data_IF_757351911428
#
_entry.id   IF_757351911428
#
_cell.length_a   1.000
_cell.length_b   1.000
_cell.length_c   1.000
_cell.angle_alpha   90.00
_cell.angle_beta   90.00
_cell.angle_gamma   90.00
#
_symmetry.space_group_name_H-M   'P 1'
#
loop_
_entity.id
_entity.type
_entity.pdbx_description
1 polymer ?
#
# COMPACT_ATOMS: atom_id res chain seq x y z
N UNK A 1 -21.69 14.63 -18.79
CA UNK A 1 -20.69 15.74 -19.37
C UNK A 1 -19.21 14.87 -18.34
N UNK A 2 -18.22 14.89 -19.18
CA UNK A 2 -16.94 14.80 -17.98
C UNK A 2 -16.94 16.21 -17.10
N UNK A 3 -16.42 16.38 -15.88
CA UNK A 3 -16.31 16.93 -15.23
C UNK A 3 -14.63 17.48 -15.62
N UNK A 4 -14.54 18.78 -14.60
CA UNK A 4 -13.09 19.40 -15.24
C UNK A 4 -11.60 17.98 -14.28
N UNK A 5 -12.21 17.93 -14.01
CA UNK A 5 -11.11 17.04 -12.89
C UNK A 5 -10.91 15.71 -13.87
N UNK A 6 -11.69 15.59 -14.10
CA UNK A 6 -11.53 14.14 -15.31
C UNK A 6 -10.61 14.54 -16.84
N UNK A 7 -10.85 15.45 -17.16
CA UNK A 7 -9.99 15.68 -17.85
C UNK A 7 -9.19 16.64 -17.62
N UNK A 8 -8.76 17.09 -16.46
CA UNK A 8 -7.09 17.28 -16.17
C UNK A 8 -6.75 16.32 -16.11
N UNK A 9 -6.91 15.09 -15.18
CA UNK A 9 -6.86 13.68 -15.05
C UNK A 9 -5.90 12.74 -16.03
N UNK A 10 -6.95 13.06 -17.20
CA UNK A 10 -6.60 12.26 -18.62
C UNK A 10 -5.82 13.14 -18.65
N UNK A 11 -5.44 14.35 -19.25
CA UNK A 11 -4.03 15.06 -19.41
C UNK A 11 -2.90 14.93 -18.98
N UNK A 12 -3.32 14.87 -17.90
CA UNK A 12 -1.69 14.17 -16.73
C UNK A 12 -1.47 12.71 -16.99
N UNK A 13 -2.33 11.96 -16.84
CA UNK A 13 -2.15 10.27 -17.22
C UNK A 13 -1.32 10.34 -18.56
N UNK A 14 -1.99 11.08 -19.38
CA UNK A 14 -1.59 10.96 -20.38
C UNK A 14 0.12 11.37 -21.04
N UNK A 15 0.12 12.69 -20.75
CA UNK A 15 1.62 13.29 -20.63
C UNK A 15 2.47 12.71 -19.64
N UNK A 16 2.32 12.20 -18.70
CA UNK A 16 3.06 11.66 -17.73
C UNK A 16 3.60 10.21 -18.01
N UNK A 17 2.25 8.94 -19.11
CA UNK A 17 2.91 7.99 -19.87
C UNK A 17 3.69 8.35 -21.26
N UNK A 18 3.47 9.34 -21.95
CA UNK A 18 4.02 9.81 -22.79
C UNK A 18 5.68 9.84 -22.34
N UNK A 19 5.94 10.69 -21.35
CA UNK A 19 7.08 10.84 -20.90
C UNK A 19 7.73 9.46 -20.19
N UNK A 20 7.22 8.71 -19.58
CA UNK A 20 7.78 7.79 -18.56
C UNK A 20 7.21 6.66 -18.74
N UNK A 21 6.48 6.11 -19.70
CA UNK A 21 6.40 5.06 -20.27
C UNK A 21 5.39 4.72 -21.31
N UNK A 22 5.94 5.49 -22.62
CA UNK A 22 5.19 5.81 -23.78
C UNK A 22 4.85 3.90 -24.37
N UNK A 23 5.52 3.18 -23.94
CA UNK A 23 5.14 1.76 -24.63
C UNK A 23 3.83 0.76 -23.31
N UNK A 24 3.55 1.45 -22.73
CA UNK A 24 2.56 1.09 -21.93
C UNK A 24 1.10 1.45 -22.57
N UNK A 25 0.19 0.71 -22.57
CA UNK A 25 -1.04 1.01 -22.65
C UNK A 25 -1.92 1.82 -22.04
N UNK A 26 -2.83 3.18 -22.30
CA UNK A 26 -3.22 3.66 -21.48
C UNK A 26 -3.75 3.26 -19.80
N UNK A 27 -4.62 1.60 -20.34
CA UNK A 27 -5.06 1.00 -19.09
C UNK A 27 -4.07 0.35 -17.84
N UNK A 28 -3.19 -0.02 -19.08
CA UNK A 28 -1.65 -0.54 -17.82
C UNK A 28 -0.98 0.65 -17.24
N UNK A 29 -0.72 1.82 -18.07
CA UNK A 29 -0.38 2.77 -16.81
C UNK A 29 -1.47 3.56 -16.32
N UNK A 30 -2.30 3.44 -16.34
CA UNK A 30 -3.30 3.89 -15.63
C UNK A 30 -3.27 3.00 -13.91
N UNK A 31 -3.64 1.71 -14.78
CA UNK A 31 -3.23 0.41 -13.43
C UNK A 31 -2.12 1.19 -12.60
N UNK A 32 -1.14 1.37 -12.91
CA UNK A 32 0.66 1.53 -12.53
C UNK A 32 0.35 3.04 -11.67
N UNK A 33 -0.13 3.70 -12.35
CA UNK A 33 -0.45 5.08 -11.77
C UNK A 33 -1.08 5.32 -10.38
N UNK A 34 -2.24 4.37 -10.35
CA UNK A 34 -2.97 3.94 -9.01
C UNK A 34 -2.18 3.42 -7.98
N UNK A 35 -1.44 2.35 -8.15
CA UNK A 35 -0.64 1.60 -7.27
C UNK A 35 0.66 3.00 -6.87
N UNK A 36 1.60 3.79 -7.33
CA UNK A 36 2.06 4.48 -7.18
C UNK A 36 1.24 5.54 -6.14
N UNK A 37 0.26 6.08 -6.65
CA UNK A 37 -0.31 7.06 -5.31
C UNK A 37 -0.68 6.14 -4.50
N UNK A 38 -1.74 5.07 -4.54
CA UNK A 38 -1.65 4.53 -3.12
C UNK A 38 -0.40 3.99 -2.19
N UNK A 39 0.39 3.80 -2.95
CA UNK A 39 1.90 3.13 -2.07
C UNK A 39 2.96 4.38 -1.94
N UNK A 40 2.70 5.62 -2.31
CA UNK A 40 3.75 6.63 -2.37
C UNK A 40 3.98 6.61 -0.83
N UNK A 41 3.44 6.27 0.36
CA UNK A 41 3.78 6.57 1.72
C UNK A 41 5.11 5.43 2.14
N UNK A 42 5.32 4.40 1.33
CA UNK A 42 6.00 3.28 1.31
C UNK A 42 7.48 3.11 0.71
N UNK A 43 7.03 4.64 -0.46
CA UNK A 43 8.73 4.79 -0.84
C UNK A 43 9.21 3.51 -2.14
N UNK A 44 8.06 2.95 -2.55
CA UNK A 44 8.78 2.07 -3.30
C UNK A 44 9.02 2.02 -4.98
N UNK A 45 10.24 1.84 -5.43
CA UNK A 45 10.39 1.46 -6.73
C UNK A 45 9.84 1.22 -7.20
N UNK A 46 10.23 1.20 -9.05
CA UNK A 46 9.20 0.93 -9.85
C UNK A 46 9.58 -0.65 -9.97
N UNK A 47 10.35 -1.21 -9.65
CA UNK A 47 10.90 -2.77 -9.70
C UNK A 47 9.89 -3.86 -8.69
N UNK A 48 9.70 -2.64 -7.60
CA UNK A 48 9.11 -3.34 -6.53
C UNK A 48 7.40 -3.17 -6.66
N UNK A 49 6.86 -2.30 -6.94
CA UNK A 49 5.68 -2.30 -7.68
C UNK A 49 5.45 -2.79 -8.66
N UNK A 50 5.97 -3.24 -9.67
CA UNK A 50 5.76 -4.29 -10.99
C UNK A 50 5.57 -5.81 -10.53
N UNK A 51 6.03 -6.41 -9.87
CA UNK A 51 5.96 -7.70 -9.15
C UNK A 51 4.22 -7.92 -8.18
N UNK A 52 4.26 -6.69 -7.40
CA UNK A 52 2.68 -6.86 -7.01
C UNK A 52 1.13 -6.21 -7.39
N UNK A 53 1.52 -6.11 -9.14
CA UNK A 53 0.89 -5.76 -10.42
C UNK A 53 0.71 -7.29 -10.73
N UNK A 54 -1.01 -7.87 -10.73
CA UNK A 54 -1.43 -8.99 -11.00
C UNK A 54 -2.35 -8.93 -11.87
N UNK A 55 -2.69 -7.64 -12.77
CA UNK A 55 -3.40 -7.99 -13.77
C UNK A 55 -3.84 -8.56 -14.76
N UNK A 56 -4.94 -8.75 -15.58
CA UNK A 56 -5.14 -10.07 -16.39
C UNK A 56 -5.90 -10.68 -16.68
N UNK A 57 -6.01 -11.69 -17.30
CA UNK A 57 -7.11 -12.56 -17.73
C UNK A 57 -7.16 -13.66 -16.54
N UNK A 58 -8.06 -13.65 -15.37
CA UNK A 58 -7.77 -13.94 -14.25
C UNK A 58 -7.63 -13.30 -12.90
N UNK A 59 -7.15 -12.69 -13.28
CA UNK A 59 -7.11 -11.72 -11.89
C UNK A 59 -7.62 -11.63 -10.71
N UNK A 60 -9.13 -11.67 -10.81
CA UNK A 60 -10.40 -12.05 -10.00
C UNK A 60 -10.96 -10.39 -9.56
N UNK A 61 -10.19 -9.59 -10.43
CA UNK A 61 -10.63 -8.79 -10.60
C UNK A 61 -9.88 -7.70 -9.47
N UNK A 62 -8.47 -7.59 -9.34
CA UNK A 62 -7.75 -7.61 -8.79
C UNK A 62 -6.69 -7.33 -9.42
N UNK A 63 -5.84 -5.41 -9.71
CA UNK A 63 -5.29 -5.24 -10.22
C UNK A 63 -3.97 -5.21 -10.12
N UNK A 64 -4.05 -5.00 -8.70
CA UNK A 64 -2.69 -4.89 -7.86
C UNK A 64 -3.04 -5.65 -6.33
N UNK A 65 -1.87 -6.04 -5.36
CA UNK A 65 -1.75 -6.85 -4.31
C UNK A 65 -0.16 -6.54 -3.62
N UNK A 66 0.14 -5.82 -2.61
CA UNK A 66 0.70 -5.99 -2.10
C UNK A 66 1.06 -6.00 -0.55
N UNK A 67 1.71 -7.10 0.27
CA UNK A 67 2.05 -7.51 1.22
C UNK A 67 3.14 -6.46 2.19
N UNK A 68 2.61 -6.00 3.06
CA UNK A 68 3.93 -5.13 3.98
C UNK A 68 3.56 -6.14 5.62
N UNK A 69 5.03 -6.06 6.07
CA UNK A 69 5.18 -6.71 7.41
C UNK A 69 6.42 -5.58 8.06
N UNK A 70 5.60 -4.59 9.08
CA UNK A 70 5.88 -3.83 9.82
C UNK A 70 5.75 -2.12 8.82
N UNK A 71 5.33 -2.28 7.93
CA UNK A 71 5.71 -1.22 6.86
C UNK A 71 6.91 -1.44 5.53
N UNK A 72 7.48 -3.10 5.68
CA UNK A 72 8.71 -3.32 4.75
C UNK A 72 7.76 -3.98 3.78
N UNK A 73 7.88 -3.90 2.29
CA UNK A 73 7.34 -4.93 1.35
C UNK A 73 7.82 -6.36 1.15
N UNK A 74 7.10 -7.17 1.73
CA UNK A 74 7.21 -8.41 2.03
C UNK A 74 7.43 -9.00 -0.05
N UNK A 75 8.31 -10.10 0.17
CA UNK A 75 8.82 -10.40 -1.41
C UNK A 75 9.34 -11.88 -0.77
N UNK A 76 9.92 -13.00 -1.61
CA UNK A 76 9.42 -14.04 -1.63
C UNK A 76 11.11 -14.55 -0.75
N UNK A 77 11.96 -13.21 -0.41
CA UNK A 77 13.54 -13.89 -0.12
C UNK A 77 13.39 -13.23 1.32
N UNK A 78 11.74 -12.53 1.69
CA UNK A 78 12.07 -11.09 2.99
C UNK A 78 12.56 -12.27 4.62
N UNK A 79 13.13 -12.12 5.33
CA UNK A 79 13.53 -12.59 6.11
C UNK A 79 12.12 -12.15 7.57
N UNK A 80 11.28 -12.88 7.80
CA UNK A 80 10.44 -12.44 8.48
C UNK A 80 10.78 -12.54 10.14
N UNK A 81 11.21 -13.97 10.05
CA UNK A 81 12.26 -14.36 11.38
C UNK A 81 12.22 -13.25 12.43
N UNK A 82 13.42 -12.03 11.67
CA UNK A 82 13.90 -11.19 12.77
C UNK A 82 12.29 -10.34 13.31
N UNK A 83 11.34 -9.97 12.85
CA UNK A 83 10.09 -9.65 13.48
C UNK A 83 9.99 -9.91 15.02
N UNK A 84 10.09 -9.60 15.88
CA UNK A 84 9.57 -10.11 17.50
C UNK A 84 8.53 -9.47 18.40
N UNK A 85 8.22 -8.58 17.93
CA UNK A 85 7.07 -7.91 18.77
C UNK A 85 5.90 -7.03 18.29
N UNK A 86 4.72 -7.01 18.32
CA UNK A 86 3.99 -5.41 17.80
C UNK A 86 4.05 -5.62 15.88
N UNK A 87 3.43 -7.22 16.05
CA UNK A 87 3.98 -7.24 14.12
C UNK A 87 2.44 -6.66 13.38
N UNK A 88 2.34 -6.31 12.24
CA UNK A 88 1.41 -5.71 11.73
C UNK A 88 1.83 -6.12 10.39
N UNK A 89 1.05 -6.91 9.92
CA UNK A 89 0.79 -7.26 8.62
C UNK A 89 -0.27 -6.46 7.99
N UNK A 90 -0.05 -5.75 6.76
CA UNK A 90 -0.62 -4.65 6.57
C UNK A 90 -0.62 -5.30 4.47
N UNK A 91 -1.96 -5.51 4.32
CA UNK A 91 -2.28 -5.99 2.85
C UNK A 91 -2.58 -4.68 2.21
N UNK A 92 -2.27 -4.17 1.18
CA UNK A 92 -2.61 -3.45 0.06
C UNK A 92 -3.16 -4.32 -0.97
N UNK A 93 -4.70 -3.70 -1.25
CA UNK A 93 -5.77 -4.66 -3.09
C UNK A 93 -6.22 -3.39 -2.95
N UNK A 94 -6.09 -3.59 -4.34
CA UNK A 94 -7.03 -2.65 -5.43
C UNK A 94 -7.10 -3.32 -6.85
N UNK A 95 -8.22 -2.32 -7.30
CA UNK A 95 -8.60 -2.46 -8.65
C UNK A 95 -9.15 -1.39 -9.23
N UNK A 96 -8.20 -0.77 -10.27
CA UNK A 96 -8.15 0.25 -11.44
C UNK A 96 -9.02 0.22 -12.68
N UNK A 97 -9.43 1.00 -13.10
CA UNK A 97 -10.73 0.95 -14.11
C UNK A 97 -11.40 2.36 -14.72
N UNK A 98 -10.72 2.32 -15.73
CA UNK A 98 -10.57 3.58 -16.32
C UNK A 98 -12.00 4.33 -16.96
N UNK A 99 -13.38 3.49 -16.70
CA UNK A 99 -14.51 4.10 -16.69
C UNK A 99 -15.02 5.24 -15.79
N UNK A 100 -15.94 5.88 -16.31
CA UNK A 100 -16.13 6.82 -15.55
C UNK A 100 -17.30 6.88 -14.68
N UNK A 101 -17.65 5.23 -13.71
CA UNK A 101 -18.46 4.77 -12.75
C UNK A 101 -18.20 3.93 -12.21
N UNK A 102 -18.76 3.65 -11.00
CA UNK A 102 -18.23 2.81 -10.28
C UNK A 102 -18.72 2.01 -10.52
N UNK A 103 -18.41 0.10 -10.71
CA UNK A 103 -19.83 -1.01 -10.85
C UNK A 103 -19.48 -1.75 -10.18
N UNK A 104 -21.35 -2.55 -9.09
CA UNK A 104 -21.06 -3.29 -8.39
C UNK A 104 -20.56 -4.95 -8.69
N UNK A 105 -20.72 -5.11 -10.24
CA UNK A 105 -20.11 -6.67 -10.80
C UNK A 105 -18.34 -6.49 -10.44
N UNK A 106 -17.71 -5.34 -10.17
CA UNK A 106 -16.22 -5.13 -10.23
C UNK A 106 -16.45 -5.66 -8.23
N UNK A 107 -17.15 -5.31 -7.38
CA UNK A 107 -17.12 -5.45 -6.05
C UNK A 107 -17.71 -7.51 -5.96
N UNK A 108 -18.43 -7.42 -6.65
CA UNK A 108 -18.89 -9.02 -6.67
C UNK A 108 -17.56 -10.29 -6.86
N UNK A 109 -17.02 -9.64 -7.69
CA UNK A 109 -15.73 -10.17 -8.44
C UNK A 109 -14.75 -10.46 -7.29
N UNK A 110 -14.02 -9.23 -6.90
CA UNK A 110 -13.69 -8.85 -5.45
C UNK A 110 -13.41 -9.52 -4.19
N UNK A 111 -15.43 -9.45 -3.73
CA UNK A 111 -15.97 -10.50 -2.66
C UNK A 111 -15.50 -11.64 -2.95
N UNK A 112 -15.66 -12.60 -3.80
CA UNK A 112 -15.35 -13.79 -4.07
C UNK A 112 -14.02 -14.41 -3.91
N UNK A 113 -13.31 -13.37 -4.68
CA UNK A 113 -12.02 -13.77 -4.84
C UNK A 113 -11.09 -13.64 -3.41
N UNK A 114 -11.54 -12.50 -2.92
CA UNK A 114 -10.66 -12.54 -1.60
C UNK A 114 -11.33 -13.55 -0.36
N UNK A 115 -12.75 -14.35 -0.75
CA UNK A 115 -13.65 -14.97 0.07
C UNK A 115 -12.25 -16.76 0.20
N UNK A 116 -11.86 -16.72 -1.45
CA UNK A 116 -11.24 -17.71 -1.41
C UNK A 116 -9.58 -17.41 -1.44
N UNK A 117 -8.84 -16.37 -1.39
CA UNK A 117 -7.64 -16.07 -1.10
C UNK A 117 -7.28 -15.79 0.29
N UNK A 118 -8.16 -15.67 1.14
CA UNK A 118 -7.88 -15.23 2.16
C UNK A 118 -9.14 -16.52 3.01
N UNK A 119 -9.31 -17.83 2.55
CA UNK A 119 -10.01 -18.92 3.46
C UNK A 119 -8.38 -20.06 3.63
N UNK A 120 -7.46 -19.77 4.64
CA UNK A 120 -6.31 -20.10 4.99
C UNK A 120 -6.42 -21.85 4.79
N UNK A 121 -7.79 -22.25 5.49
CA UNK A 121 -8.86 -23.72 5.24
C UNK A 121 -8.20 -24.20 3.79
N UNK A 122 -8.45 -23.88 2.67
CA UNK A 122 -8.35 -24.44 1.22
C UNK A 122 -6.91 -24.19 0.96
N UNK A 123 -6.42 -24.94 -0.20
CA UNK A 123 -4.79 -24.99 -0.46
C UNK A 123 -5.22 -24.06 -2.12
N UNK A 124 -4.00 -23.03 -2.24
CA UNK A 124 -4.13 -21.99 -3.29
C UNK A 124 -4.12 -23.06 -4.37
N UNK A 125 -3.62 -24.34 -4.71
CA UNK A 125 -3.41 -25.01 -5.47
C UNK A 125 -4.57 -25.56 -6.60
N UNK A 126 -5.89 -25.46 -5.32
CA UNK A 126 -7.38 -25.39 -6.24
C UNK A 126 -7.64 -24.78 -6.85
N UNK A 127 -7.25 -23.16 -6.69
CA UNK A 127 -7.52 -22.22 -7.22
C UNK A 127 -7.10 -22.16 -9.05
N UNK A 128 -6.07 -22.88 -9.23
CA UNK A 128 -4.61 -22.17 -10.34
C UNK A 128 -5.76 -22.50 -11.75
N UNK A 129 -7.09 -23.02 -11.72
CA UNK A 129 -7.58 -23.09 -13.05
C UNK A 129 -8.68 -21.85 -13.11
N UNK A 130 -8.96 -21.01 -11.86
CA UNK A 130 -9.27 -19.74 -11.81
C UNK A 130 -9.03 -18.58 -11.69
N UNK A 131 -7.64 -18.87 -10.98
CA UNK A 131 -7.04 -17.43 -10.92
C UNK A 131 -5.60 -17.20 -11.72
N UNK A 132 -5.14 -16.30 -12.27
CA UNK A 132 -3.76 -16.10 -12.58
C UNK A 132 -2.53 -16.42 -11.49
N UNK A 133 -1.40 -16.48 -12.23
CA UNK A 133 -0.83 -17.35 -11.28
C UNK A 133 0.13 -15.58 -10.27
N UNK A 134 -0.17 -14.63 -10.98
CA UNK A 134 0.58 -13.33 -10.07
C UNK A 134 -0.07 -12.88 -9.03
N UNK A 135 -1.57 -13.44 -9.32
CA UNK A 135 -2.34 -13.44 -8.16
C UNK A 135 -2.36 -14.27 -7.02
N UNK A 136 -2.34 -15.94 -7.64
CA UNK A 136 -1.88 -16.97 -6.76
C UNK A 136 -0.58 -16.84 -6.18
N UNK A 137 0.74 -16.21 -6.37
CA UNK A 137 2.26 -15.96 -5.85
C UNK A 137 1.58 -14.65 -4.80
N UNK A 138 0.76 -13.77 -5.28
CA UNK A 138 0.75 -12.55 -4.38
C UNK A 138 0.00 -13.00 -2.76
N UNK A 139 -0.71 -14.03 -3.10
CA UNK A 139 -1.68 -14.56 -2.23
C UNK A 139 -0.85 -15.27 -1.55
N UNK A 140 -0.36 -16.26 -2.11
CA UNK A 140 0.38 -17.14 -1.26
C UNK A 140 1.79 -16.41 -0.37
N UNK A 141 2.47 -15.21 -1.03
CA UNK A 141 3.02 -14.23 -0.18
C UNK A 141 2.32 -13.89 1.31
N UNK A 142 1.07 -13.55 1.12
CA UNK A 142 0.37 -12.94 2.20
C UNK A 142 -0.11 -14.25 3.34
N UNK A 143 -0.29 -15.47 2.70
CA UNK A 143 -0.27 -16.41 3.18
C UNK A 143 0.68 -17.23 3.99
N UNK A 144 2.39 -17.26 3.62
CA UNK A 144 3.39 -17.10 3.92
C UNK A 144 3.79 -16.39 4.90
N UNK A 145 3.57 -15.13 5.28
CA UNK A 145 3.44 -14.10 6.07
C UNK A 145 3.08 -14.49 7.26
N UNK A 146 1.39 -14.58 7.15
CA UNK A 146 0.35 -14.98 8.35
C UNK A 146 1.02 -16.17 8.88
N UNK A 147 1.22 -17.21 8.21
CA UNK A 147 1.90 -18.21 8.91
C UNK A 147 2.99 -18.60 9.50
N UNK A 148 4.30 -17.65 8.86
CA UNK A 148 5.27 -17.43 9.61
C UNK A 148 5.53 -16.69 10.86
N UNK A 149 4.45 -15.48 11.03
CA UNK A 149 4.48 -14.55 11.93
C UNK A 149 2.93 -15.09 12.80
N UNK A 150 2.26 -16.23 12.96
CA UNK A 150 1.40 -16.52 13.11
C UNK A 150 1.87 -16.38 14.67
N UNK A 151 2.72 -17.06 15.29
CA UNK A 151 3.47 -17.49 16.93
C UNK A 151 3.65 -15.60 17.23
N UNK A 152 3.58 -14.81 16.50
CA UNK A 152 4.08 -13.20 17.29
C UNK A 152 2.65 -12.57 17.37
N UNK A 153 1.53 -13.38 17.31
CA UNK A 153 -0.18 -12.77 17.26
C UNK A 153 0.14 -11.13 16.30
N UNK A 154 -0.01 -11.43 14.96
CA UNK A 154 -0.35 -9.80 14.35
C UNK A 154 -1.53 -9.20 14.05
N UNK A 155 -1.08 -7.98 14.35
CA UNK A 155 -2.15 -7.27 13.86
C UNK A 155 -2.30 -7.52 12.19
N UNK A 156 -3.46 -7.48 11.88
CA UNK A 156 -3.76 -7.37 10.15
C UNK A 156 -4.83 -5.93 9.78
N UNK A 157 -4.09 -5.17 8.94
CA UNK A 157 -4.36 -4.43 8.18
C UNK A 157 -4.63 -3.92 6.85
N UNK A 158 -6.16 -4.14 6.70
CA UNK A 158 -6.61 -3.70 5.08
C UNK A 158 -6.84 -3.16 4.21
N UNK A 159 -6.22 -2.60 3.39
CA UNK A 159 -6.74 -1.14 2.65
C UNK A 159 -6.91 -1.98 1.37
N UNK A 160 -8.13 -1.95 1.00
CA UNK A 160 -8.82 -2.11 0.07
C UNK A 160 -8.78 -0.55 -0.72
N UNK A 161 -8.96 -0.56 -2.19
CA UNK A 161 -9.59 0.48 -2.62
C UNK A 161 -9.70 0.18 -4.43
N UNK A 162 -11.08 0.50 -4.59
CA UNK A 162 -11.44 1.07 -5.82
C UNK A 162 -10.94 2.17 -7.00
N UNK A 163 -10.28 2.05 -7.71
CA UNK A 163 -10.22 3.11 -8.61
C UNK A 163 -10.79 3.44 -9.11
N UNK A 164 -11.29 4.64 -10.03
CA UNK A 164 -12.21 4.70 -11.27
C UNK A 164 -12.26 6.03 -11.09
N UNK A 165 -11.98 6.58 -12.37
CA UNK A 165 -12.29 8.16 -13.27
C UNK A 165 -13.80 8.50 -13.07
N UNK A 166 -14.56 8.04 -12.25
CA UNK A 166 -15.67 7.83 -12.03
C UNK A 166 -15.70 9.17 -11.06
N UNK A 167 -17.01 10.07 -11.02
CA UNK A 167 -17.29 10.82 -9.85
C UNK A 167 -18.16 10.71 -8.86
N UNK A 168 -19.44 10.31 -8.60
CA UNK A 168 -20.35 9.32 -8.13
C UNK A 168 -20.08 8.21 -7.87
N UNK A 169 -19.80 7.55 -6.29
CA UNK A 169 -20.14 6.51 -6.06
C UNK A 169 -21.59 6.06 -5.39
N UNK A 170 -22.42 5.16 -6.48
CA UNK A 170 -23.78 4.98 -5.95
C UNK A 170 -24.01 4.32 -4.62
N UNK A 171 -25.21 4.45 -3.64
CA UNK A 171 -25.20 4.14 -2.46
C UNK A 171 -25.07 2.01 -2.91
N UNK A 172 -25.52 1.54 -3.42
CA UNK A 172 -25.32 0.23 -3.51
C UNK A 172 -23.91 -0.28 -3.70
N UNK A 173 -23.27 0.30 -4.76
CA UNK A 173 -21.65 0.14 -4.78
C UNK A 173 -21.27 0.45 -3.28
N UNK A 174 -21.27 0.97 -2.76
CA UNK A 174 -21.16 1.56 -0.99
C UNK A 174 -21.19 0.24 0.31
N UNK A 175 -22.72 0.42 -0.23
CA UNK A 175 -23.10 -1.36 0.67
C UNK A 175 -22.41 -1.90 0.18
N UNK A 176 -22.17 -2.78 -1.22
CA UNK A 176 -21.29 -3.81 -1.50
C UNK A 176 -19.96 -3.80 -0.57
N UNK A 177 -19.46 -2.44 -0.79
CA UNK A 177 -17.97 -2.28 0.33
C UNK A 177 -17.89 -2.28 1.08
N UNK A 178 -19.15 -2.19 2.03
CA UNK A 178 -18.90 -2.46 3.23
C UNK A 178 -19.35 -3.55 3.79
N UNK A 179 -19.83 -4.54 2.75
CA UNK A 179 -20.37 -6.31 3.28
C UNK A 179 -18.67 -6.83 2.62
N UNK A 180 -17.81 -6.37 1.89
CA UNK A 180 -16.34 -6.57 1.93
C UNK A 180 -15.82 -6.70 3.12
N UNK A 181 -15.91 -5.17 3.88
CA UNK A 181 -15.00 -5.12 4.61
C UNK A 181 -15.67 -6.29 6.03
N UNK A 182 -17.01 -6.16 6.02
CA UNK A 182 -17.32 -7.60 7.04
C UNK A 182 -16.65 -8.70 6.84
N UNK A 183 -16.84 -9.26 5.66
CA UNK A 183 -16.41 -10.38 5.52
C UNK A 183 -14.76 -10.89 5.33
N UNK A 184 -14.10 -9.18 5.29
CA UNK A 184 -12.65 -9.92 5.81
C UNK A 184 -12.64 -9.71 7.03
N UNK A 185 -13.31 -8.87 7.65
CA UNK A 185 -13.18 -8.80 9.15
C UNK A 185 -13.71 -10.21 9.66
N UNK A 186 -14.71 -10.80 9.10
CA UNK A 186 -15.12 -12.35 9.58
C UNK A 186 -14.30 -13.28 9.37
N UNK A 187 -13.21 -13.27 8.45
CA UNK A 187 -11.95 -14.31 8.28
C UNK A 187 -11.03 -14.33 9.27
N UNK A 188 -10.62 -12.82 9.31
CA UNK A 188 -9.71 -12.45 10.10
C UNK A 188 -10.39 -11.49 11.52
N UNK A 189 -10.59 -12.71 12.21
CA UNK A 189 -11.07 -11.69 13.82
C UNK A 189 -9.93 -10.46 14.44
N UNK A 190 -10.37 -9.15 14.55
CA UNK A 190 -9.84 -8.27 15.77
C UNK A 190 -9.03 -7.04 14.21
N UNK A 191 -9.39 -7.52 12.61
CA UNK A 191 -8.39 -7.24 12.19
C UNK A 191 -8.94 -5.57 11.47
N UNK A 192 -7.96 -4.70 11.07
CA UNK A 192 -8.66 -3.52 10.72
C UNK A 192 -8.85 -3.94 9.30
N UNK A 193 -9.73 -3.29 8.25
CA UNK A 193 -10.19 -3.18 7.05
C UNK A 193 -10.95 -2.16 6.69
N UNK A 194 -10.39 -1.18 5.64
CA UNK A 194 -10.89 -0.32 5.18
C UNK A 194 -11.58 -0.28 3.65
N UNK A 195 -12.78 -0.15 2.95
CA UNK A 195 -12.82 -0.14 1.79
C UNK A 195 -12.78 1.32 1.04
N UNK A 196 -11.63 2.51 0.54
CA UNK A 196 -11.57 3.26 -0.07
C UNK A 196 -11.95 3.26 -2.13
N UNK A 197 -12.94 4.14 -2.02
CA UNK A 197 -13.19 4.20 -3.78
C UNK A 197 -12.51 5.92 -3.78
N UNK A 198 -11.25 5.29 -5.00
CA UNK A 198 -10.77 6.81 -5.53
C UNK A 198 -11.28 7.44 -6.91
N UNK A 199 -11.79 8.40 -6.84
CA UNK A 199 -12.54 9.07 -7.89
C UNK A 199 -11.37 9.65 -8.96
N UNK A 200 -11.69 10.38 -9.66
CA UNK A 200 -11.11 11.44 -10.72
C UNK A 200 -10.66 12.40 -9.82
N UNK A 201 -11.62 13.14 -8.92
CA UNK A 201 -11.03 14.28 -7.67
C UNK A 201 -10.04 13.65 -7.04
N UNK A 202 -10.39 12.57 -6.25
CA UNK A 202 -9.51 11.78 -5.25
C UNK A 202 -8.10 11.69 -5.86
N UNK A 203 -8.02 11.00 -7.09
CA UNK A 203 -7.46 10.48 -7.77
C UNK A 203 -5.68 11.97 -8.30
N UNK A 204 -6.79 13.06 -8.96
CA UNK A 204 -6.00 14.14 -8.44
C UNK A 204 -5.51 15.05 -7.70
N UNK A 205 -6.24 14.79 -6.50
CA UNK A 205 -5.50 15.42 -5.63
C UNK A 205 -4.30 14.91 -5.16
N UNK A 206 -4.28 12.86 -4.84
CA UNK A 206 -3.39 11.75 -4.39
C UNK A 206 -1.92 12.63 -5.70
N UNK A 207 -2.41 12.86 -6.78
CA UNK A 207 -0.90 13.14 -7.59
C UNK A 207 -0.73 14.42 -7.44
N UNK A 208 -1.31 15.57 -6.74
CA UNK A 208 -0.81 17.18 -7.04
C UNK A 208 -0.32 16.89 -5.23
N UNK A 209 0.03 16.18 -4.11
CA UNK A 209 0.33 15.50 -3.04
C UNK A 209 1.77 15.33 -3.47
N UNK A 210 2.92 16.69 -2.95
CA UNK A 210 3.96 15.99 -3.19
C UNK A 210 4.78 15.45 -2.15
N UNK A 211 5.58 14.52 -2.42
CA UNK A 211 6.42 13.91 -1.14
C UNK A 211 6.40 14.84 -0.39
N UNK A 212 6.36 14.87 0.93
CA UNK A 212 7.14 16.40 1.98
C UNK A 212 8.30 16.06 1.72
N UNK A 213 9.59 16.79 0.93
CA UNK A 213 10.75 16.58 0.87
C UNK A 213 11.55 17.17 2.04
N UNK A 214 10.97 18.14 2.68
CA UNK A 214 11.22 19.09 3.86
C UNK A 214 10.57 18.79 4.93
N UNK A 215 11.68 17.74 6.41
CA UNK A 215 10.52 18.04 7.32
C UNK A 215 11.37 18.66 8.24
N UNK A 216 10.86 19.45 8.95
CA UNK A 216 11.36 19.96 10.54
C UNK A 216 11.13 18.86 11.48
N UNK A 217 12.28 19.20 11.92
CA UNK A 217 12.59 18.95 13.56
C UNK A 217 13.04 20.13 14.22
N UNK A 218 12.27 20.15 15.46
CA UNK A 218 11.98 20.98 16.79
C UNK A 218 13.55 20.37 17.47
N UNK A 219 14.69 21.18 17.58
CA UNK A 219 15.58 21.01 18.21
C UNK A 219 15.67 21.76 19.33
N UNK A 220 16.29 21.31 20.61
CA UNK A 220 16.67 22.09 21.82
C UNK A 220 17.75 22.79 21.67
N UNK A 221 18.01 24.18 22.03
CA UNK A 221 19.08 24.66 21.87
C UNK A 221 20.19 25.00 20.87
N UNK A 222 20.55 25.65 20.58
CA UNK A 222 22.07 25.62 19.15
C UNK A 222 22.38 24.37 18.97
N UNK A 223 21.97 24.38 17.24
CA UNK A 223 22.70 23.14 16.51
C UNK A 223 24.31 23.26 16.03
N UNK A 224 24.98 22.64 16.82
CA UNK A 224 26.74 22.58 16.30
C UNK A 224 26.54 22.24 14.22
N UNK A 225 26.94 23.22 13.86
CA UNK A 225 27.11 23.18 12.27
C UNK A 225 28.43 22.55 12.36
N UNK A 226 28.84 21.50 11.58
CA UNK A 226 30.13 20.90 11.42
C UNK A 226 30.32 21.08 10.04
N UNK A 227 31.45 21.16 9.39
CA UNK A 227 31.68 20.85 8.27
C UNK A 227 31.31 20.14 6.99
N UNK A 228 30.62 19.36 7.80
CA UNK A 228 30.08 18.17 6.88
C UNK A 228 28.23 17.54 7.79
N UNK A 229 27.93 18.09 8.50
CA UNK A 229 26.63 17.62 9.16
C UNK A 229 26.20 18.82 9.75
N UNK A 230 24.95 18.40 10.72
CA UNK A 230 24.87 19.04 11.92
C UNK A 230 24.06 17.83 12.82
N UNK A 231 24.73 18.36 14.33
CA UNK A 231 24.40 17.85 15.31
C UNK A 231 23.69 18.58 16.13
N UNK A 232 22.38 17.94 16.68
CA UNK A 232 21.47 18.78 17.39
C UNK A 232 20.91 17.78 18.83
N UNK A 233 20.59 18.16 19.65
CA UNK A 233 19.61 18.02 20.52
C UNK A 233 18.06 18.02 20.34
N UNK A 234 17.47 17.06 20.50
CA UNK A 234 16.00 16.81 20.29
C UNK A 234 15.36 15.68 21.47
N UNK A 235 14.10 16.07 22.14
CA UNK A 235 13.18 15.54 22.67
C UNK A 235 12.99 14.33 21.91
N UNK A 236 13.38 13.21 22.25
CA UNK A 236 12.55 11.94 22.14
C UNK A 236 11.46 11.46 20.97
N UNK A 237 10.59 12.34 22.22
CA UNK A 237 8.97 12.46 21.33
C UNK A 237 8.59 12.98 20.24
N UNK A 238 9.57 14.14 19.98
CA UNK A 238 9.48 15.15 18.74
C UNK A 238 10.24 14.60 17.88
N UNK A 239 11.51 13.21 18.00
CA UNK A 239 12.22 12.77 17.10
C UNK A 239 11.39 11.69 16.69
N UNK A 240 10.81 10.82 17.90
CA UNK A 240 9.37 9.44 17.36
C UNK A 240 8.53 10.79 16.11
N UNK A 241 8.15 11.63 16.67
CA UNK A 241 7.04 12.28 15.33
C UNK A 241 7.80 12.70 14.28
N UNK A 242 8.69 13.18 13.94
CA UNK A 242 9.60 13.36 12.88
C UNK A 242 9.72 12.06 11.97
N UNK A 243 10.15 10.69 12.88
CA UNK A 243 10.84 9.68 11.75
C UNK A 243 9.41 8.91 11.89
N UNK A 244 7.99 9.03 12.10
CA UNK A 244 7.05 8.66 11.96
C UNK A 244 5.72 9.44 11.21
N UNK A 245 5.08 9.02 10.38
CA UNK A 245 4.23 9.50 9.59
C UNK A 245 2.30 10.05 10.67
N UNK A 246 2.02 10.67 9.93
CA UNK A 246 0.34 11.26 10.50
C UNK A 246 -0.22 9.24 11.41
N UNK A 247 0.26 8.85 10.63
CA UNK A 247 -0.74 7.08 10.97
C UNK A 247 0.21 6.07 11.80
N UNK A 248 1.64 6.76 12.11
CA UNK A 248 2.15 6.29 13.03
C UNK A 248 3.44 5.43 12.80
N UNK A 249 3.91 5.30 11.17
CA UNK A 249 4.58 4.31 10.07
C UNK A 249 5.44 5.29 10.07
N UNK A 250 7.21 4.59 10.02
CA UNK A 250 8.12 5.17 9.43
C UNK A 250 7.81 5.56 8.39
N UNK A 251 9.15 7.03 8.43
CA UNK A 251 9.31 7.57 7.08
C UNK A 251 10.39 7.30 6.44
N UNK A 252 10.67 5.75 5.68
CA UNK A 252 11.57 4.97 5.23
C UNK A 252 12.64 6.03 4.28
N UNK A 253 12.09 7.00 3.48
CA UNK A 253 12.52 7.97 3.12
C UNK A 253 13.52 8.77 3.81
N UNK A 254 12.98 8.65 4.86
CA UNK A 254 14.32 9.89 5.78
C UNK A 254 15.73 9.11 5.88
N UNK A 255 16.00 7.59 5.75
CA UNK A 255 16.70 7.10 6.30
C UNK A 255 18.08 6.14 4.91
N UNK A 256 16.98 6.24 3.66
CA UNK A 256 17.43 5.44 2.65
C UNK A 256 19.09 6.26 2.10
N UNK A 257 18.85 7.93 2.32
CA UNK A 257 19.91 8.78 1.68
C UNK A 257 21.25 8.54 2.86
N UNK A 258 21.18 7.77 3.91
CA UNK A 258 22.45 8.31 4.51
C UNK A 258 22.77 6.84 5.85
N UNK A 259 22.43 5.91 5.34
CA UNK A 259 22.75 4.96 6.52
C UNK A 259 23.15 3.64 5.71
N UNK A 260 25.04 3.02 5.47
CA UNK A 260 25.22 1.87 5.25
C UNK A 260 24.65 0.81 6.42
N UNK A 261 24.07 -0.02 6.15
CA UNK A 261 23.06 -1.36 6.80
C UNK A 261 23.68 -1.81 8.07
N UNK A 262 24.43 -1.74 8.86
CA UNK A 262 25.35 -2.17 9.79
C UNK A 262 24.94 -0.98 11.35
N UNK A 263 24.07 0.58 11.03
CA UNK A 263 24.37 1.24 11.93
C UNK A 263 22.70 1.18 12.55
N UNK A 264 21.45 0.46 11.54
CA UNK A 264 20.14 0.54 11.68
C UNK A 264 19.73 -0.08 13.27
N UNK A 265 20.18 -1.06 12.88
CA UNK A 265 19.94 -2.60 14.34
C UNK A 265 20.45 -1.59 15.54
N UNK A 266 20.83 -0.41 15.77
CA UNK A 266 21.39 -0.20 17.31
C UNK A 266 20.73 0.77 17.75
N UNK A 267 20.36 1.76 17.01
CA UNK A 267 18.88 2.88 17.24
C UNK A 267 17.25 2.60 18.14
N UNK A 268 16.85 1.47 16.86
CA UNK A 268 15.72 0.73 16.97
C UNK A 268 15.39 0.21 18.69
N UNK A 269 16.71 -0.23 19.25
CA UNK A 269 16.43 -1.12 19.88
C UNK A 269 16.51 0.21 21.61
N UNK A 270 17.09 1.09 21.12
CA UNK A 270 17.10 2.14 22.14
C UNK A 270 16.00 3.03 22.41
N UNK A 271 15.36 3.20 21.45
CA UNK A 271 13.91 3.67 21.46
C UNK A 271 13.00 3.31 22.42
N UNK A 272 12.93 1.41 21.57
CA UNK A 272 11.77 0.52 22.40
C UNK A 272 11.89 0.56 23.83
N UNK A 273 12.71 0.87 24.52
CA UNK A 273 13.16 0.90 25.85
C UNK A 273 12.79 2.61 26.93
N UNK A 274 12.36 3.52 26.01
CA UNK A 274 11.90 4.86 26.67
C UNK A 274 10.81 4.94 26.81
N UNK A 275 9.74 4.12 26.94
CA UNK A 275 8.32 4.09 27.56
C UNK A 275 8.92 3.48 28.64
#
# INVERSE_FOLDING_TARGET
MSSNDQIILDQILEQQRAERAPHLAANKYFELFVAEQLLKHYDLSYDEIEPGMVDGGGDGGIDGFFVFANGELVREDSDLSTLKRDVVIETVIFQAKMEASFREKALDTLAATLRDLFDLSQPLEKFTGAYNKELLAAADLFRDAVGKLATRFPNYVFSLAYASKGIEIHPNVRRKADLIEGQVKSLFQGSACTMRFLTATDLLALARETPRLSYQLEVTDASINTKGGVVALVKLREFAKFICDEKGDLRCSLFEANVSTSTFRSCAKQAGKAT
#
